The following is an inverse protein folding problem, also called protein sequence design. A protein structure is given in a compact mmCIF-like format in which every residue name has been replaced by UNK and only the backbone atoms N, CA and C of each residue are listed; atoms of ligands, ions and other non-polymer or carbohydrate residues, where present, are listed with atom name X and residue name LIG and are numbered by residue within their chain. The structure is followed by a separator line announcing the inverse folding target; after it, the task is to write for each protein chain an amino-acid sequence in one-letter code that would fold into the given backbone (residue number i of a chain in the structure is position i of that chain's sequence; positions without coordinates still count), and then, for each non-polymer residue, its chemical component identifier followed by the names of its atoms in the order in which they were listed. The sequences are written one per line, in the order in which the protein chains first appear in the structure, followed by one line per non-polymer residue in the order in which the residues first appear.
data_IF_277028872530
#
_entry.id   IF_277028872530
#
_cell.length_a   1.000
_cell.length_b   1.000
_cell.length_c   1.000
_cell.angle_alpha   90.00
_cell.angle_beta   90.00
_cell.angle_gamma   90.00
#
_symmetry.space_group_name_H-M   'P 1'
#
loop_
_entity.id
_entity.type
_entity.pdbx_description
1 polymer ?
#
# COMPACT_ATOMS: atom_id res chain seq x y z
N UNK A 1 33.88 32.85 44.33
CA UNK A 1 33.04 33.22 43.42
C UNK A 1 33.09 32.54 42.13
N UNK A 2 31.90 32.63 41.46
CA UNK A 2 31.57 31.94 40.56
C UNK A 2 32.08 30.75 39.36
N UNK A 3 31.23 29.82 39.29
CA UNK A 3 31.51 28.64 38.70
C UNK A 3 31.02 28.63 36.61
N UNK A 4 31.89 28.40 36.24
CA UNK A 4 31.92 28.39 34.41
C UNK A 4 32.31 26.83 33.99
N UNK A 5 31.23 26.28 34.31
CA UNK A 5 31.49 24.03 33.82
C UNK A 5 30.64 24.58 32.41
N UNK A 6 31.22 25.12 31.29
CA UNK A 6 30.44 24.88 30.17
C UNK A 6 30.04 23.86 29.59
N UNK A 7 28.56 23.13 30.08
CA UNK A 7 28.48 22.11 29.96
C UNK A 7 27.93 21.83 28.12
N UNK A 8 28.76 21.40 27.28
CA UNK A 8 28.41 21.50 25.66
C UNK A 8 26.71 20.55 25.61
N UNK A 9 26.24 21.29 25.22
CA UNK A 9 24.95 20.18 24.50
C UNK A 9 24.94 19.66 23.64
N UNK A 10 25.77 18.59 23.46
CA UNK A 10 25.20 17.60 22.32
C UNK A 10 23.93 17.28 21.39
N UNK A 11 23.67 18.11 21.13
CA UNK A 11 22.54 18.13 19.63
C UNK A 11 22.62 17.00 19.19
N UNK A 12 22.27 15.55 19.22
CA UNK A 12 21.56 14.45 18.81
C UNK A 12 21.02 15.11 17.65
N UNK A 13 20.70 15.00 16.65
CA UNK A 13 20.12 15.18 15.48
C UNK A 13 19.30 13.57 14.83
N UNK A 14 18.52 13.62 15.52
CA UNK A 14 17.62 11.98 15.09
C UNK A 14 17.20 12.40 13.49
N UNK A 15 18.42 11.80 12.53
CA UNK A 15 17.76 11.60 11.54
C UNK A 15 16.81 10.52 11.23
N UNK A 16 15.66 10.80 11.33
CA UNK A 16 14.50 9.36 10.79
C UNK A 16 14.37 9.55 9.79
N UNK A 17 15.44 8.32 9.38
CA UNK A 17 15.42 8.31 8.26
C UNK A 17 13.75 7.71 7.73
N UNK A 18 13.35 8.38 6.32
CA UNK A 18 12.13 7.41 5.93
C UNK A 18 13.10 6.19 5.47
N UNK A 19 12.91 5.11 6.36
CA UNK A 19 13.37 3.31 5.41
C UNK A 19 12.08 3.23 4.95
N UNK A 20 12.03 3.38 3.99
CA UNK A 20 11.12 2.96 2.61
C UNK A 20 11.53 1.30 2.43
N UNK A 21 10.95 0.74 3.57
CA UNK A 21 11.36 -0.71 3.48
C UNK A 21 10.93 -1.40 1.97
N UNK A 22 11.37 -0.72 0.95
CA UNK A 22 11.24 -1.70 -0.91
C UNK A 22 10.34 -2.94 -0.54
N UNK A 23 9.42 -3.04 -0.71
CA UNK A 23 8.65 -4.47 -0.77
C UNK A 23 9.59 -5.19 -1.85
N UNK A 24 10.45 -5.91 -1.84
CA UNK A 24 11.37 -6.42 -2.60
C UNK A 24 10.05 -8.29 -2.71
N UNK A 25 9.71 -7.54 -4.61
CA UNK A 25 8.77 -8.82 -5.02
C UNK A 25 9.87 -9.28 -5.85
N UNK A 26 9.49 -10.86 -6.02
CA UNK A 26 10.22 -11.71 -7.42
C UNK A 26 9.63 -11.16 -8.64
N UNK A 27 11.16 -11.23 -9.33
CA UNK A 27 11.13 -11.10 -10.50
C UNK A 27 10.00 -12.04 -11.46
N UNK A 28 9.35 -11.58 -12.18
CA UNK A 28 8.40 -12.63 -13.00
C UNK A 28 8.05 -11.97 -13.85
N UNK A 29 7.53 -12.93 -15.16
CA UNK A 29 7.17 -12.89 -16.28
C UNK A 29 5.75 -11.45 -16.18
N UNK A 30 5.79 -10.64 -17.24
CA UNK A 30 4.26 -10.00 -17.33
C UNK A 30 2.83 -10.75 -17.63
N UNK A 31 3.12 -11.64 -18.42
CA UNK A 31 1.80 -12.48 -18.54
C UNK A 31 1.63 -13.05 -17.32
N UNK A 32 2.54 -13.77 -16.08
CA UNK A 32 2.13 -14.27 -14.63
C UNK A 32 1.97 -13.48 -14.58
N UNK A 33 1.94 -12.29 -14.11
CA UNK A 33 1.76 -10.86 -13.00
C UNK A 33 0.25 -10.54 -13.47
N UNK A 34 0.12 -10.45 -14.77
CA UNK A 34 -1.24 -10.14 -15.49
C UNK A 34 -2.29 -11.53 -14.49
N UNK A 35 -1.71 -12.36 -15.29
CA UNK A 35 -2.26 -13.74 -14.92
C UNK A 35 -3.02 -13.40 -13.30
N UNK A 36 -2.33 -13.46 -12.43
CA UNK A 36 -2.40 -13.31 -10.92
C UNK A 36 -3.62 -12.04 -10.52
N UNK A 37 -2.82 -10.76 -11.31
CA UNK A 37 -3.72 -9.84 -10.58
C UNK A 37 -5.30 -10.36 -11.47
N UNK A 38 -5.39 -11.02 -12.29
CA UNK A 38 -6.43 -11.11 -13.16
C UNK A 38 -7.55 -12.02 -12.25
N UNK A 39 -6.83 -12.85 -11.60
CA UNK A 39 -7.69 -13.75 -10.32
C UNK A 39 -7.80 -12.98 -9.24
N UNK A 40 -6.96 -11.79 -9.03
CA UNK A 40 -7.88 -10.95 -7.78
C UNK A 40 -8.59 -9.80 -8.54
N UNK A 41 -9.21 -10.08 -9.47
CA UNK A 41 -10.22 -9.08 -10.30
C UNK A 41 -10.02 -8.04 -11.06
N UNK A 42 -8.83 -7.64 -11.33
CA UNK A 42 -8.18 -6.87 -12.17
C UNK A 42 -8.24 -6.90 -13.35
N UNK A 43 -8.87 -5.33 -13.82
CA UNK A 43 -9.21 -5.80 -15.40
C UNK A 43 -8.17 -5.13 -16.10
N UNK A 44 -7.79 -5.93 -17.06
CA UNK A 44 -6.60 -4.72 -18.17
C UNK A 44 -7.48 -4.31 -19.19
N UNK A 45 -7.36 -3.26 -19.14
CA UNK A 45 -7.51 -2.10 -19.72
C UNK A 45 -7.17 -1.59 -21.19
N UNK A 46 -5.67 -1.32 -21.15
CA UNK A 46 -4.76 -1.44 -22.20
C UNK A 46 -3.64 -2.22 -22.48
N UNK A 47 -3.25 -3.17 -23.30
CA UNK A 47 -2.12 -3.96 -23.50
C UNK A 47 -1.41 -2.48 -25.13
N UNK A 48 0.06 -2.22 -25.12
CA UNK A 48 0.70 -1.28 -25.86
C UNK A 48 1.98 -2.53 -26.75
N UNK A 49 2.31 -2.23 -27.24
CA UNK A 49 3.25 -2.96 -28.42
C UNK A 49 4.78 -3.36 -27.87
N UNK A 50 4.84 -2.02 -27.15
CA UNK A 50 5.94 -2.47 -26.04
C UNK A 50 6.11 -3.65 -24.89
N UNK A 51 4.92 -4.46 -25.05
CA UNK A 51 4.82 -5.26 -24.13
C UNK A 51 3.79 -5.02 -22.75
N UNK A 52 3.52 -3.03 -22.76
CA UNK A 52 3.38 -2.11 -21.32
C UNK A 52 2.02 -3.08 -21.28
N UNK A 53 1.40 -3.64 -20.08
CA UNK A 53 0.14 -3.82 -19.54
C UNK A 53 -0.65 -2.66 -18.84
N UNK A 54 -1.99 -2.41 -18.99
CA UNK A 54 -2.61 -0.84 -17.60
C UNK A 54 -3.48 -1.89 -17.23
N UNK A 55 -3.70 -2.44 -16.05
CA UNK A 55 -4.77 -2.60 -14.86
C UNK A 55 -5.38 -1.80 -14.34
N UNK A 56 -7.12 -2.11 -14.26
CA UNK A 56 -7.65 -1.57 -13.25
C UNK A 56 -8.39 -2.63 -12.37
N UNK A 57 -8.37 -2.39 -11.08
CA UNK A 57 -9.29 -3.02 -10.27
C UNK A 57 -9.70 -1.25 -9.17
N UNK A 58 -11.20 -2.32 -8.80
CA UNK A 58 -12.55 -1.34 -8.08
C UNK A 58 -13.24 -2.21 -7.75
N UNK A 59 -13.61 -2.44 -5.92
CA UNK A 59 -14.16 -2.86 -5.33
C UNK A 59 -13.96 -3.05 -4.07
N UNK A 60 -13.98 -4.38 -3.72
CA UNK A 60 -13.90 -5.32 -2.02
C UNK A 60 -12.18 -5.41 -1.90
N UNK A 61 -11.73 -5.07 -0.64
CA UNK A 61 -10.92 -5.78 -0.07
C UNK A 61 -10.20 -6.91 -1.08
N UNK A 62 -8.99 -7.16 -1.92
CA UNK A 62 -8.50 -8.58 -1.89
C UNK A 62 -7.05 -8.50 -1.77
N UNK A 63 -6.34 -9.66 -1.65
CA UNK A 63 -5.16 -10.15 -1.60
C UNK A 63 -3.97 -9.32 -2.51
N UNK A 64 -4.33 -8.26 -3.59
CA UNK A 64 -3.61 -7.59 -4.13
C UNK A 64 -2.76 -6.65 -2.95
N UNK A 65 -3.50 -6.49 -2.15
CA UNK A 65 -2.88 -5.21 -0.70
C UNK A 65 -3.12 -6.23 0.50
N UNK A 66 -1.89 -6.15 1.27
CA UNK A 66 -1.82 -6.27 2.65
C UNK A 66 -1.49 -5.05 3.46
N UNK A 67 -2.54 -5.33 4.40
CA UNK A 67 -2.21 -4.42 5.53
C UNK A 67 -1.68 -4.88 7.14
N UNK A 68 -1.16 -3.86 8.02
CA UNK A 68 -0.52 -4.40 9.52
C UNK A 68 -1.02 -3.24 10.43
N UNK A 69 -1.45 -3.82 11.41
CA UNK A 69 -1.65 -2.87 12.46
C UNK A 69 -0.53 -2.75 13.64
N UNK A 70 0.29 -1.30 14.10
CA UNK A 70 1.26 -1.56 14.60
C UNK A 70 2.65 -2.62 14.10
N UNK A 71 3.24 -3.33 14.98
CA UNK A 71 4.82 -4.25 15.00
C UNK A 71 3.72 -5.29 14.36
N UNK A 72 2.59 -6.09 13.87
CA UNK A 72 2.90 -7.62 13.23
C UNK A 72 3.20 -7.56 11.95
N UNK A 73 2.43 -8.83 11.58
CA UNK A 73 3.09 -9.05 9.83
C UNK A 73 2.06 -8.33 9.46
N UNK A 74 2.74 -7.93 7.79
CA UNK A 74 1.74 -7.15 7.12
C UNK A 74 0.38 -9.06 6.48
N UNK A 75 -0.83 -8.78 6.08
CA UNK A 75 -1.35 -10.22 5.85
C UNK A 75 -3.05 -8.98 5.12
N UNK A 76 -3.97 -9.86 4.38
CA UNK A 76 -4.51 -9.84 3.66
C UNK A 76 -5.91 -9.08 4.95
N UNK A 77 -6.90 -8.12 4.64
CA UNK A 77 -7.49 -8.09 5.62
C UNK A 77 -8.76 -8.22 5.31
N UNK A 78 -10.07 -8.43 5.96
CA UNK A 78 -11.59 -8.65 5.03
C UNK A 78 -12.23 -7.16 4.95
N UNK A 79 -12.97 -7.56 3.48
CA UNK A 79 -13.36 -6.05 3.11
C UNK A 79 -14.23 -5.41 4.14
N UNK A 80 -15.32 -6.47 4.97
CA UNK A 80 -15.82 -5.73 6.02
C UNK A 80 -15.22 -5.78 7.78
N UNK A 81 -15.29 -5.19 8.58
CA UNK A 81 -14.79 -5.57 9.95
C UNK A 81 -15.71 -4.76 11.15
N UNK A 82 -15.85 -5.13 11.78
CA UNK A 82 -16.23 -3.99 13.24
C UNK A 82 -15.30 -3.34 14.05
N UNK A 83 -15.17 -1.92 14.17
CA UNK A 83 -13.92 -1.68 14.61
C UNK A 83 -14.28 -2.07 16.49
N UNK A 84 -13.14 -1.56 17.40
CA UNK A 84 -13.50 -2.27 18.65
C UNK A 84 -14.51 -1.01 19.26
N UNK A 85 -14.86 0.05 18.64
CA UNK A 85 -15.74 1.01 19.15
C UNK A 85 -17.19 0.15 18.85
N UNK A 86 -17.58 -0.78 18.32
CA UNK A 86 -18.98 -1.49 17.78
C UNK A 86 -19.12 -0.78 16.13
N UNK A 87 -18.38 0.40 15.65
CA UNK A 87 -18.85 0.74 14.45
C UNK A 87 -18.25 -0.23 13.65
N UNK A 88 -19.46 -0.35 12.14
CA UNK A 88 -19.04 -1.43 10.99
C UNK A 88 -17.99 -0.61 10.31
N UNK A 89 -17.22 -1.34 9.67
CA UNK A 89 -16.18 -0.69 8.32
C UNK A 89 -16.49 -1.61 7.50
N UNK A 90 -16.14 -1.01 6.12
CA UNK A 90 -16.53 -1.42 4.63
C UNK A 90 -15.36 -0.88 4.30
N UNK A 91 -14.40 -1.58 3.91
CA UNK A 91 -13.16 -1.73 3.15
C UNK A 91 -12.71 -1.92 1.75
N UNK A 92 -12.81 -0.91 0.71
CA UNK A 92 -12.44 -0.99 -0.38
C UNK A 92 -11.52 -0.85 -1.06
N UNK A 93 -11.18 -1.35 -2.32
CA UNK A 93 -9.64 -0.99 -2.46
C UNK A 93 -10.27 -0.04 -4.30
N UNK A 94 -9.17 0.77 -4.87
CA UNK A 94 -9.41 1.20 -5.77
C UNK A 94 -7.59 1.23 -6.41
N UNK A 95 -7.47 0.75 -7.71
CA UNK A 95 -6.01 0.57 -7.93
C UNK A 95 -6.10 0.82 -10.04
N UNK A 96 -5.05 1.49 -10.09
CA UNK A 96 -4.50 1.20 -11.63
C UNK A 96 -3.31 1.12 -11.57
N UNK A 97 -2.97 0.15 -12.15
CA UNK A 97 -1.60 -0.35 -12.35
C UNK A 97 -0.78 -0.28 -14.01
N UNK A 98 0.28 -0.15 -13.74
CA UNK A 98 1.26 -0.02 -15.00
C UNK A 98 1.78 -1.11 -14.96
N UNK A 99 2.12 -2.00 -15.80
CA UNK A 99 3.20 -3.24 -16.17
C UNK A 99 4.20 -2.97 -17.30
N UNK A 100 5.18 -2.58 -17.04
CA UNK A 100 6.29 -2.37 -18.03
C UNK A 100 7.52 -3.24 -18.17
N UNK A 101 7.30 -4.73 -18.99
CA UNK A 101 8.25 -5.41 -18.52
C UNK A 101 10.00 -4.87 -19.52
N UNK A 102 10.70 -5.41 -18.55
CA UNK A 102 12.04 -5.06 -19.03
C UNK A 102 12.18 -5.77 -20.48
N UNK A 103 13.43 -5.45 -21.07
CA UNK A 103 13.64 -6.24 -22.75
C UNK A 103 13.64 -7.91 -22.90
N UNK A 104 13.33 -8.18 -21.76
CA UNK A 104 13.48 -10.02 -21.46
C UNK A 104 12.18 -10.46 -20.93
N UNK A 105 10.79 -9.08 -21.06
CA UNK A 105 9.80 -9.91 -20.63
C UNK A 105 9.42 -9.76 -19.45
N UNK A 106 10.22 -9.58 -18.41
CA UNK A 106 10.43 -9.96 -17.09
C UNK A 106 9.62 -8.33 -16.29
N UNK A 107 9.04 -8.43 -15.04
CA UNK A 107 8.72 -7.40 -13.87
C UNK A 107 9.74 -7.90 -12.97
N UNK A 108 10.69 -6.57 -12.99
CA UNK A 108 11.34 -6.25 -11.74
C UNK A 108 10.57 -5.24 -11.15
N UNK A 109 10.79 -4.78 -9.66
CA UNK A 109 10.30 -4.01 -8.58
C UNK A 109 10.64 -2.44 -9.50
N UNK A 110 11.22 -2.01 -10.21
CA UNK A 110 11.15 -0.80 -11.22
C UNK A 110 9.92 -1.12 -11.82
N UNK A 111 9.92 -1.93 -12.59
CA UNK A 111 8.83 -1.87 -13.87
C UNK A 111 7.30 -2.13 -13.40
N UNK A 112 6.96 -1.94 -11.84
CA UNK A 112 5.82 -1.64 -11.81
C UNK A 112 5.35 -0.41 -11.40
N UNK A 113 4.40 0.49 -11.92
CA UNK A 113 4.56 1.47 -11.44
C UNK A 113 2.36 1.52 -11.27
N UNK A 114 2.17 2.62 -10.81
CA UNK A 114 0.60 2.86 -10.31
C UNK A 114 0.46 3.66 -9.05
N UNK A 115 -1.17 3.40 -9.15
CA UNK A 115 -1.51 3.71 -7.24
C UNK A 115 -3.06 2.66 -7.06
N UNK A 116 -2.50 2.69 -5.42
CA UNK A 116 -3.56 1.55 -4.50
C UNK A 116 -3.98 3.20 -3.83
N UNK A 117 -5.66 2.28 -3.74
CA UNK A 117 -6.40 4.10 -3.04
C UNK A 117 -7.11 2.60 -2.12
N UNK A 118 -6.74 2.58 -0.81
CA UNK A 118 -7.62 1.95 0.10
C UNK A 118 -8.35 3.03 0.84
N UNK A 119 -10.14 2.87 0.73
CA UNK A 119 -10.83 3.27 1.47
C UNK A 119 -11.83 2.67 2.56
N UNK A 120 -11.57 3.49 3.64
CA UNK A 120 -12.63 2.53 5.02
C UNK A 120 -13.57 3.83 4.98
N UNK A 121 -15.01 3.32 4.63
CA UNK A 121 -16.37 3.73 5.24
C UNK A 121 -16.60 3.35 6.52
N UNK A 122 -16.97 3.70 7.30
CA UNK A 122 -17.46 3.79 8.62
C UNK A 122 -18.59 3.98 9.12
N UNK A 123 -19.55 3.24 9.63
CA UNK A 123 -20.97 3.19 10.07
C UNK A 123 -21.44 2.88 11.40
N UNK A 124 -21.87 3.75 11.84
CA UNK A 124 -22.46 3.59 13.38
C UNK A 124 -23.17 4.87 14.56
N UNK A 125 -23.79 4.35 15.47
CA UNK A 125 -24.41 5.84 16.28
C UNK A 125 -24.88 6.83 15.40
N UNK A 126 -25.68 6.96 14.19
CA UNK A 126 -25.99 7.72 13.35
C UNK A 126 -25.37 8.63 12.18
N UNK A 127 -24.18 8.22 12.24
CA UNK A 127 -22.93 8.88 11.84
C UNK A 127 -22.49 7.46 10.88
N UNK A 128 -21.92 8.39 9.65
CA UNK A 128 -21.05 7.58 8.65
C UNK A 128 -19.77 8.82 8.28
N UNK A 129 -18.28 8.08 8.43
CA UNK A 129 -17.23 8.88 7.91
C UNK A 129 -16.66 7.94 6.84
N UNK A 130 -15.82 8.32 6.65
CA UNK A 130 -14.77 7.98 4.98
C UNK A 130 -13.27 8.62 5.30
N UNK A 131 -12.45 7.58 5.29
CA UNK A 131 -11.08 7.65 5.19
C UNK A 131 -9.93 7.03 4.08
N UNK A 132 -9.56 7.03 3.67
CA UNK A 132 -8.66 6.91 2.26
C UNK A 132 -7.15 7.41 2.71
N UNK A 133 -6.24 6.52 2.21
CA UNK A 133 -4.46 6.37 1.94
C UNK A 133 -4.52 6.11 0.35
N UNK A 134 -3.26 6.21 -0.16
CA UNK A 134 -2.71 6.09 -1.36
C UNK A 134 -1.05 5.85 -1.51
N UNK A 135 -0.63 4.50 -2.20
CA UNK A 135 0.47 4.40 -2.05
C UNK A 135 0.48 3.42 -3.61
N UNK A 136 2.15 3.61 -3.88
CA UNK A 136 2.27 3.07 -5.61
C UNK A 136 3.03 1.49 -5.05
N UNK A 137 3.10 0.31 -5.78
CA UNK A 137 3.47 -0.79 -5.45
C UNK A 137 4.66 -0.73 -4.75
N UNK A 138 5.24 -0.12 -4.45
CA UNK A 138 6.75 -0.30 -3.75
C UNK A 138 6.43 0.13 -2.54
N UNK A 139 5.57 1.15 -2.35
CA UNK A 139 4.99 2.09 -1.30
C UNK A 139 3.75 1.29 -0.22
N UNK A 140 4.11 2.43 1.02
CA UNK A 140 2.95 2.13 1.77
C UNK A 140 2.57 3.48 2.38
N UNK A 141 1.19 3.36 2.49
CA UNK A 141 1.09 4.28 4.04
C UNK A 141 -0.08 3.78 4.55
N UNK A 142 -0.45 5.51 5.83
CA UNK A 142 -0.74 5.16 7.15
C UNK A 142 -1.72 5.71 7.47
N UNK A 143 -3.54 5.03 7.85
CA UNK A 143 -4.43 5.78 8.41
C UNK A 143 -4.31 6.15 9.76
N UNK A 144 -4.73 7.09 10.20
CA UNK A 144 -4.93 8.17 11.67
C UNK A 144 -5.14 6.71 12.24
N UNK A 145 -5.45 5.57 12.45
CA UNK A 145 -5.84 4.39 13.24
C UNK A 145 -4.77 3.63 13.33
N UNK A 146 -3.72 3.91 12.73
CA UNK A 146 -2.06 3.01 12.45
C UNK A 146 -2.05 1.89 11.76
N UNK A 147 -3.08 2.08 10.51
CA UNK A 147 -3.14 0.49 9.83
C UNK A 147 -2.42 1.05 8.93
N UNK A 148 -1.59 0.47 8.35
CA UNK A 148 -0.62 0.77 7.36
C UNK A 148 -0.83 -0.69 6.21
N UNK A 149 -0.84 -0.15 5.12
CA UNK A 149 -1.71 -0.56 4.29
C UNK A 149 0.03 -0.81 2.97
N UNK A 150 0.58 -1.48 2.33
CA UNK A 150 1.12 -1.90 1.06
C UNK A 150 0.66 -2.83 -0.06
N UNK A 151 1.09 -2.96 -1.11
CA UNK A 151 1.00 -3.90 -2.70
C UNK A 151 1.55 -5.47 -1.95
N UNK A 152 0.85 -6.63 -2.05
CA UNK A 152 1.18 -7.49 -2.24
C UNK A 152 1.95 -8.26 -3.29
#
# INVERSE_FOLDING_TARGET
MIKSSAALIVLLVFLTGCVSSSVNRPDVSVDEEVARLKQLGFRQVTRRSDGTRILRYSGRMTRAVECRQGSGSFAPIPSRRRAANGQSETISLDAYLKLSPGADGVLSNHERDGIYIVTIKTRGGGASSLRGIKFGPRGQDTFRSGLTCRAA
#
